data_IF_670703937607
#
_entry.id   IF_670703937607
#
_cell.length_a   1.000
_cell.length_b   1.000
_cell.length_c   1.000
_cell.angle_alpha   90.00
_cell.angle_beta   90.00
_cell.angle_gamma   90.00
#
_symmetry.space_group_name_H-M   'P 1'
#
loop_
_entity.id
_entity.type
_entity.pdbx_description
1 polymer ?
#
# COMPACT_ATOMS: atom_id res chain seq x y z
N UNK A 1 7.68 -15.43 5.63
CA UNK A 1 8.34 -14.57 6.14
C UNK A 1 7.76 -13.84 7.30
N UNK A 2 6.16 -13.42 7.53
CA UNK A 2 5.96 -12.86 8.40
C UNK A 2 4.73 -13.76 9.54
N UNK A 3 4.03 -14.65 8.70
CA UNK A 3 3.11 -15.73 9.38
C UNK A 3 1.78 -15.16 9.53
N UNK A 4 1.57 -13.93 8.04
CA UNK A 4 0.57 -13.11 8.04
C UNK A 4 -0.04 -14.10 6.83
N UNK A 5 -1.08 -14.43 6.68
CA UNK A 5 -2.08 -14.83 5.46
C UNK A 5 -2.61 -14.12 4.98
N UNK A 6 -2.24 -13.24 3.51
CA UNK A 6 -3.30 -12.38 2.94
C UNK A 6 -4.00 -12.56 1.99
N UNK A 7 -5.16 -12.14 1.26
CA UNK A 7 -5.94 -12.38 0.00
C UNK A 7 -6.04 -11.36 -0.49
N UNK A 8 -5.78 -11.06 -2.16
CA UNK A 8 -6.21 -10.28 -2.90
C UNK A 8 -7.94 -10.16 -2.77
N UNK A 9 -8.14 -8.94 -2.92
CA UNK A 9 -9.74 -8.51 -3.45
C UNK A 9 -10.12 -8.32 -4.53
N UNK A 10 -11.70 -8.34 -4.87
CA UNK A 10 -11.64 -8.15 -6.56
C UNK A 10 -11.37 -6.67 -7.03
N UNK A 11 -10.94 -6.09 -5.95
CA UNK A 11 -10.86 -4.10 -6.52
C UNK A 11 -9.53 -4.10 -6.03
N UNK A 12 -8.43 -5.20 -5.84
CA UNK A 12 -7.03 -5.22 -5.81
C UNK A 12 -6.13 -4.22 -4.75
N UNK A 13 -7.21 -5.01 -3.48
CA UNK A 13 -7.08 -4.79 -1.93
C UNK A 13 -6.43 -5.67 -1.70
N UNK A 14 -5.35 -5.65 -0.82
CA UNK A 14 -5.01 -6.95 0.35
C UNK A 14 -5.89 -7.08 1.16
N UNK A 15 -6.31 -7.93 1.73
CA UNK A 15 -6.87 -8.42 2.95
C UNK A 15 -6.16 -9.18 3.54
N UNK A 16 -6.17 -8.81 5.23
CA UNK A 16 -5.78 -10.56 5.92
C UNK A 16 -7.73 -10.75 6.97
N UNK A 17 -7.70 -11.61 7.33
CA UNK A 17 -9.34 -12.06 8.11
C UNK A 17 -8.45 -11.58 9.63
N UNK A 18 -9.46 -10.98 10.56
CA UNK A 18 -9.15 -11.49 11.46
C UNK A 18 -10.40 -11.64 12.43
N UNK A 19 -10.30 -11.94 13.67
CA UNK A 19 -11.98 -12.68 13.99
C UNK A 19 -12.83 -12.40 13.05
N UNK A 20 -12.62 -13.19 12.34
CA UNK A 20 -13.96 -13.72 10.89
C UNK A 20 -14.40 -12.37 10.54
N UNK A 21 -13.61 -11.38 10.55
CA UNK A 21 -13.68 -10.24 9.30
C UNK A 21 -12.07 -9.37 8.68
N UNK A 22 -12.64 -9.20 7.30
CA UNK A 22 -11.64 -8.78 6.06
C UNK A 22 -11.15 -7.54 6.70
N UNK A 23 -10.35 -7.49 6.87
CA UNK A 23 -9.65 -5.87 7.13
C UNK A 23 -8.67 -5.46 6.02
N UNK A 24 -8.20 -4.52 5.31
CA UNK A 24 -7.63 -4.24 4.27
C UNK A 24 -6.40 -3.35 5.17
N UNK A 25 -5.20 -4.22 4.74
CA UNK A 25 -3.63 -3.71 4.73
C UNK A 25 -2.99 -3.25 3.72
N UNK A 26 -3.63 -3.00 2.26
CA UNK A 26 -3.09 -2.24 1.06
C UNK A 26 -4.13 -2.13 0.37
N UNK A 27 -3.54 -0.67 -0.15
CA UNK A 27 -4.62 -0.67 -1.54
C UNK A 27 -3.77 -0.37 -2.79
N UNK A 28 -4.26 -0.43 -3.94
CA UNK A 28 -3.75 -0.44 -4.95
C UNK A 28 -4.14 0.25 -6.16
N UNK A 29 -3.28 1.06 -6.68
CA UNK A 29 -3.68 1.85 -8.23
C UNK A 29 -2.79 1.40 -9.20
N UNK A 30 -3.19 1.55 -10.92
CA UNK A 30 -2.54 1.61 -11.50
C UNK A 30 -2.49 2.82 -12.74
N UNK A 31 -1.38 2.81 -13.40
CA UNK A 31 -1.89 3.70 -14.46
C UNK A 31 -1.00 2.74 -15.82
N UNK A 32 -1.60 3.28 -16.72
CA UNK A 32 -0.74 2.93 -18.02
C UNK A 32 -0.64 4.18 -19.32
N UNK A 33 0.53 3.88 -19.37
CA UNK A 33 0.74 5.43 -20.68
C UNK A 33 1.81 5.03 -22.13
N UNK A 34 1.34 4.96 -22.97
CA UNK A 34 1.97 4.54 -24.29
C UNK A 34 2.05 2.85 -23.77
N UNK A 35 3.67 3.00 -23.49
CA UNK A 35 4.31 1.80 -23.54
C UNK A 35 4.18 1.50 -22.34
N UNK A 36 4.13 2.39 -21.55
CA UNK A 36 4.20 1.97 -20.05
C UNK A 36 3.93 1.74 -19.04
N UNK A 37 3.45 0.76 -17.92
CA UNK A 37 2.34 0.81 -16.92
C UNK A 37 3.21 0.89 -15.57
N UNK A 38 2.73 1.19 -14.51
CA UNK A 38 3.03 1.15 -13.21
C UNK A 38 1.96 0.48 -12.01
N UNK A 39 2.18 0.08 -11.56
CA UNK A 39 1.46 -0.12 -10.05
C UNK A 39 1.79 0.07 -9.11
N UNK A 40 1.07 1.09 -8.31
CA UNK A 40 1.55 1.63 -6.98
C UNK A 40 0.71 0.46 -5.83
N UNK A 41 0.99 0.74 -4.87
CA UNK A 41 0.41 0.69 -3.48
C UNK A 41 0.78 0.80 -2.47
N UNK A 42 -0.16 0.92 -1.43
CA UNK A 42 -0.18 1.04 0.02
C UNK A 42 0.11 0.05 0.98
N UNK A 43 0.99 -0.02 2.17
CA UNK A 43 0.89 -1.05 2.92
C UNK A 43 1.05 -0.04 4.28
N UNK A 44 -0.01 -0.63 5.14
CA UNK A 44 -0.13 -0.10 6.13
C UNK A 44 0.59 -1.13 7.67
N UNK A 45 1.42 -0.92 7.71
CA UNK A 45 2.72 -1.08 8.98
C UNK A 45 2.35 -1.20 10.30
N UNK A 46 2.51 0.47 10.81
CA UNK A 46 1.95 0.93 11.88
C UNK A 46 1.19 2.61 11.35
N UNK A 47 0.53 2.61 10.62
CA UNK A 47 -0.27 3.91 10.43
C UNK A 47 -1.20 4.15 11.95
N UNK A 48 -1.13 5.51 12.22
CA UNK A 48 -2.43 5.99 12.75
C UNK A 48 -3.79 6.17 12.52
N UNK A 49 -4.11 5.24 12.33
CA UNK A 49 -5.61 4.56 11.50
C UNK A 49 -6.33 5.53 12.28
N UNK A 50 -6.64 6.25 13.63
CA UNK A 50 -7.21 7.43 13.92
C UNK A 50 -7.28 8.79 13.47
N UNK A 51 -6.18 8.94 13.07
CA UNK A 51 -5.84 10.15 11.94
C UNK A 51 -6.47 9.98 10.83
N UNK A 52 -5.87 9.18 10.34
CA UNK A 52 -6.42 8.06 9.14
C UNK A 52 -8.07 8.43 8.75
N UNK A 53 -8.50 8.12 9.32
CA UNK A 53 -10.44 7.76 9.92
C UNK A 53 -10.87 9.36 9.52
N UNK A 54 -10.20 10.64 10.45
CA UNK A 54 -10.82 11.14 10.87
C UNK A 54 -10.46 12.34 9.39
N UNK A 55 -9.34 12.51 8.83
CA UNK A 55 -8.07 13.03 7.73
C UNK A 55 -9.47 12.85 6.26
N UNK A 56 -9.68 11.24 6.49
CA UNK A 56 -11.07 10.79 5.52
C UNK A 56 -12.33 11.09 5.35
N UNK A 57 -12.48 11.50 6.85
CA UNK A 57 -14.11 11.77 6.92
C UNK A 57 -14.53 12.79 6.33
N UNK A 58 -14.89 12.84 4.83
CA UNK A 58 -15.69 13.59 4.20
C UNK A 58 -16.37 15.28 4.88
N UNK A 59 -16.84 16.34 5.31
CA UNK A 59 -17.80 17.24 5.81
C UNK A 59 -18.77 16.75 4.73
N UNK A 60 -20.10 17.25 4.81
CA UNK A 60 -20.69 17.39 4.03
C UNK A 60 -20.48 19.18 3.16
N UNK A 61 -20.37 18.99 1.58
CA UNK A 61 -19.54 20.25 1.23
C UNK A 61 -20.91 20.13 0.18
N UNK A 62 -21.50 21.43 -0.41
CA UNK A 62 -22.18 21.41 -1.37
C UNK A 62 -21.92 21.29 -2.71
N UNK A 63 -20.50 20.87 -2.68
CA UNK A 63 -19.64 20.45 -3.89
C UNK A 63 -19.78 19.10 -4.74
N UNK A 64 -20.56 18.51 -5.76
CA UNK A 64 -21.26 17.51 -6.61
C UNK A 64 -19.92 17.27 -7.74
N UNK A 65 -18.64 17.03 -7.35
CA UNK A 65 -17.77 16.52 -8.38
C UNK A 65 -18.20 15.31 -9.14
N UNK A 66 -17.99 15.32 -10.73
CA UNK A 66 -17.58 13.99 -11.36
C UNK A 66 -16.25 12.87 -10.99
N UNK A 67 -16.24 13.03 -9.90
CA UNK A 67 -15.07 12.11 -9.48
C UNK A 67 -15.48 10.70 -9.13
N UNK A 68 -14.69 9.64 -9.03
CA UNK A 68 -15.20 8.23 -8.97
C UNK A 68 -14.59 8.56 -6.97
N UNK A 69 -15.84 8.32 -6.38
CA UNK A 69 -15.89 8.01 -5.33
C UNK A 69 -14.66 7.32 -4.44
N UNK A 70 -14.33 7.44 -3.21
CA UNK A 70 -13.72 6.58 -2.37
C UNK A 70 -14.93 5.50 -1.97
N UNK A 71 -14.62 4.27 -1.70
CA UNK A 71 -15.06 3.15 -1.29
C UNK A 71 -14.57 3.19 0.41
N UNK A 72 -15.13 3.12 1.47
CA UNK A 72 -14.29 2.94 2.54
C UNK A 72 -14.48 1.76 2.84
N UNK A 73 -13.38 1.16 3.43
CA UNK A 73 -13.37 -0.06 3.84
C UNK A 73 -12.56 -0.22 5.65
N UNK A 74 -12.77 -1.16 6.17
CA UNK A 74 -12.59 -1.22 7.45
C UNK A 74 -10.96 -1.91 7.35
N UNK A 75 -10.27 -1.11 7.88
CA UNK A 75 -8.59 -1.32 7.86
C UNK A 75 -7.87 -1.67 9.02
N UNK A 76 -6.30 -2.35 9.38
CA UNK A 76 -5.59 -2.48 10.30
C UNK A 76 -4.02 -2.65 9.79
N UNK A 77 -3.21 -2.32 10.52
CA UNK A 77 -1.87 -2.62 10.60
C UNK A 77 -1.54 -4.02 10.92
N UNK A 78 -0.30 -3.86 10.53
CA UNK A 78 0.50 -5.15 9.35
C UNK A 78 0.45 -5.59 11.54
N UNK A 79 1.30 -4.79 11.87
CA UNK A 79 1.82 -4.90 13.45
C UNK A 79 0.89 -5.30 14.32
N UNK A 80 -0.57 -5.26 13.83
CA UNK A 80 -1.30 -6.20 15.07
C UNK A 80 -0.99 -6.99 14.86
N UNK A 81 -0.62 -7.50 13.85
CA UNK A 81 -0.77 -9.51 13.28
C UNK A 81 1.04 -9.96 13.93
N UNK A 82 2.32 -9.09 13.24
CA UNK A 82 3.40 -9.23 13.42
C UNK A 82 4.05 -8.30 13.98
N UNK A 83 4.24 -7.75 15.83
CA UNK A 83 4.20 -6.59 16.18
C UNK A 83 5.92 -6.54 16.13
N UNK A 84 6.70 -7.32 15.52
CA UNK A 84 8.20 -7.30 15.36
C UNK A 84 8.11 -6.69 14.07
N UNK A 85 7.39 -7.25 13.12
CA UNK A 85 7.13 -5.91 11.90
C UNK A 85 7.53 -4.07 11.50
N UNK A 86 8.99 -4.07 10.77
CA UNK A 86 9.23 -2.38 10.87
C UNK A 86 9.03 -2.25 8.92
N UNK A 87 9.13 -0.95 8.50
CA UNK A 87 9.18 -0.31 8.22
C UNK A 87 10.30 -1.35 6.63
N UNK A 88 11.83 -1.43 7.51
CA UNK A 88 13.02 -2.12 7.15
C UNK A 88 12.78 -3.46 6.53
N UNK A 89 12.22 -4.18 7.83
CA UNK A 89 12.14 -5.68 7.54
C UNK A 89 10.68 -5.77 6.28
N UNK A 90 9.73 -5.03 6.56
CA UNK A 90 8.95 -5.13 5.22
C UNK A 90 9.60 -4.70 3.85
N UNK A 91 10.41 -3.74 3.61
CA UNK A 91 11.36 -3.02 2.35
C UNK A 91 12.06 -4.49 2.06
N UNK A 92 13.19 -4.80 2.96
CA UNK A 92 13.60 -6.06 2.42
C UNK A 92 13.38 -7.37 1.91
N UNK A 93 11.66 -7.58 2.57
CA UNK A 93 11.07 -8.88 2.31
C UNK A 93 10.56 -8.97 0.56
N UNK A 94 10.06 -7.15 0.19
CA UNK A 94 9.85 -7.27 -0.72
C UNK A 94 10.78 -7.16 -1.46
N UNK A 95 11.75 -6.60 -1.79
CA UNK A 95 13.04 -6.85 -2.48
C UNK A 95 12.97 -8.02 -2.64
N UNK A 96 13.54 -9.10 -1.51
CA UNK A 96 13.51 -10.50 -1.89
C UNK A 96 12.71 -11.33 -2.67
N UNK A 97 11.51 -10.88 -2.30
CA UNK A 97 10.55 -11.21 -3.04
C UNK A 97 10.28 -11.42 -4.71
N UNK A 98 10.78 -10.06 -5.11
CA UNK A 98 11.10 -9.46 -6.19
C UNK A 98 12.16 -9.43 -6.74
N UNK A 99 13.14 -10.15 -6.01
CA UNK A 99 14.12 -11.07 -6.63
C UNK A 99 14.39 -12.43 -7.24
N UNK A 100 13.32 -13.02 -6.13
CA UNK A 100 13.01 -14.34 -6.13
C UNK A 100 12.18 -14.75 -7.24
N UNK A 101 11.35 -13.59 -7.51
CA UNK A 101 10.44 -14.04 -8.93
C UNK A 101 11.10 -13.48 -9.97
N UNK A 102 11.54 -12.69 -10.14
CA UNK A 102 12.12 -12.36 -11.47
C UNK A 102 13.56 -12.32 -12.01
N UNK A 103 14.10 -13.14 -10.80
CA UNK A 103 15.62 -14.29 -10.82
C UNK A 103 16.49 -13.36 -11.15
N UNK A 104 16.26 -11.68 -10.41
CA UNK A 104 17.66 -10.49 -10.47
C UNK A 104 17.81 -10.74 -9.06
N UNK A 105 19.54 -10.63 -9.49
CA UNK A 105 20.66 -9.81 -8.26
C UNK A 105 19.99 -8.77 -8.00
N UNK A 106 20.13 -8.65 -6.30
CA UNK A 106 19.98 -7.21 -5.65
C UNK A 106 20.66 -6.37 -6.37
N UNK A 107 20.09 -5.09 -6.65
CA UNK A 107 20.58 -3.99 -7.56
C UNK A 107 21.07 -2.87 -5.86
N UNK A 108 22.03 -2.35 -5.95
CA UNK A 108 22.08 -1.40 -4.93
C UNK A 108 20.53 -0.43 -5.07
N UNK A 109 20.42 -0.27 -3.53
CA UNK A 109 18.74 0.73 -3.82
C UNK A 109 19.62 2.36 -3.92
N UNK A 110 18.70 2.93 -4.89
CA UNK A 110 19.32 4.23 -4.93
C UNK A 110 17.55 4.98 -4.31
N UNK A 111 18.16 6.13 -3.34
CA UNK A 111 17.32 6.94 -2.59
C UNK A 111 17.17 7.88 -3.50
N UNK A 112 15.55 7.98 -3.88
CA UNK A 112 15.22 9.45 -4.39
C UNK A 112 14.46 10.41 -3.61
N UNK A 113 14.88 11.68 -3.69
CA UNK A 113 14.88 12.61 -3.10
C UNK A 113 14.36 13.43 -4.10
N UNK A 114 12.94 14.20 -3.69
CA UNK A 114 12.02 15.21 -3.97
C UNK A 114 13.18 16.13 -5.09
N UNK A 115 14.06 16.84 -4.17
CA UNK A 115 15.47 17.37 -5.05
C UNK A 115 16.15 16.53 -6.18
N UNK A 116 16.05 14.98 -6.31
CA UNK A 116 16.35 14.53 -7.37
C UNK A 116 15.70 14.21 -8.24
N UNK A 117 14.77 14.24 -8.03
CA UNK A 117 13.49 13.88 -9.37
C UNK A 117 12.98 15.14 -9.95
N UNK A 118 13.32 16.19 -9.66
CA UNK A 118 12.63 17.25 -9.84
C UNK A 118 13.89 17.80 -11.55
N UNK A 119 14.90 17.32 -11.81
CA UNK A 119 15.41 17.71 -12.72
C UNK A 119 15.64 17.54 -14.27
N UNK A 120 14.94 16.19 -14.43
CA UNK A 120 14.21 15.56 -15.36
C UNK A 120 12.84 16.36 -16.04
N UNK A 121 12.43 17.05 -16.95
CA UNK A 121 11.23 17.79 -17.27
C UNK A 121 11.53 18.26 -18.93
#
# INVERSE_FOLDING_TARGET
KFDIVATPSKRTDILVEVNGMNKKVSGSAFRISGQRAYHHCTLLIDSDLQKLRALLRVRPKDVTGRGVTSVPSPVINLRQLAPSLSYETACEALVDAFCETYGEQRVPIEELELASISQDK
#
